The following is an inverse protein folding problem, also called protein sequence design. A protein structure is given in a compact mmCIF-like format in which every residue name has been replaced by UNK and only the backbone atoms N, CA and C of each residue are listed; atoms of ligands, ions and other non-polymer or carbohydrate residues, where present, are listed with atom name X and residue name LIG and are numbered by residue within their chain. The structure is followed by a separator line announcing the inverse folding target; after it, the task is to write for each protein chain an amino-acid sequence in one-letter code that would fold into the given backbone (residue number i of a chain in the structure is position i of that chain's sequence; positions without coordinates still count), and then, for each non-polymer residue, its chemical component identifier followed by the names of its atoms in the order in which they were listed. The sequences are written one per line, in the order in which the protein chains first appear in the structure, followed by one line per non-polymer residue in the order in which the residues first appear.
data_IF_802944866112
#
_entry.id   IF_802944866112
#
_cell.length_a   1.000
_cell.length_b   1.000
_cell.length_c   1.000
_cell.angle_alpha   90.00
_cell.angle_beta   90.00
_cell.angle_gamma   90.00
#
_symmetry.space_group_name_H-M   'P 1'
#
loop_
_entity.id
_entity.type
_entity.pdbx_description
1 polymer ?
#
# COMPACT_ATOMS: atom_id res chain seq x y z
N UNK A 1 -46.89 30.33 0.66
CA UNK A 1 -46.87 29.07 0.10
C UNK A 1 -45.54 28.94 -0.56
N UNK A 2 -44.21 29.22 -0.18
CA UNK A 2 -42.95 28.87 -0.61
C UNK A 2 -41.98 28.67 0.11
N UNK A 3 -41.62 27.44 -0.02
CA UNK A 3 -40.54 26.68 0.81
C UNK A 3 -39.49 26.79 0.15
N UNK A 4 -38.66 27.71 0.58
CA UNK A 4 -36.59 27.40 0.87
C UNK A 4 -36.54 26.84 1.65
N UNK A 5 -35.19 25.78 0.96
CA UNK A 5 -34.40 24.90 1.94
C UNK A 5 -32.93 25.11 1.67
N UNK A 6 -32.49 25.69 2.73
CA UNK A 6 -30.98 26.40 2.78
C UNK A 6 -30.32 24.89 2.25
N UNK A 7 -28.66 25.11 1.69
CA UNK A 7 -27.90 23.84 1.86
C UNK A 7 -27.30 24.01 3.21
N UNK A 8 -26.75 22.52 3.26
CA UNK A 8 -25.43 22.30 4.42
C UNK A 8 -24.53 21.54 4.12
N UNK A 9 -23.36 22.25 3.26
CA UNK A 9 -22.53 20.96 3.18
C UNK A 9 -21.27 21.27 4.12
N UNK A 10 -21.56 20.38 5.50
CA UNK A 10 -20.95 19.54 5.81
C UNK A 10 -19.54 19.62 5.77
N UNK A 11 -18.51 19.73 5.58
CA UNK A 11 -17.33 19.37 5.64
C UNK A 11 -16.52 18.29 6.63
N UNK A 12 -16.94 17.12 6.35
CA UNK A 12 -16.32 15.85 7.49
C UNK A 12 -15.09 15.77 6.86
N UNK A 13 -14.03 15.51 7.73
CA UNK A 13 -12.58 15.53 7.34
C UNK A 13 -12.40 14.12 7.47
N UNK A 14 -12.04 13.68 5.88
CA UNK A 14 -11.90 12.17 6.00
C UNK A 14 -11.32 11.22 6.88
N UNK A 15 -12.01 10.40 7.33
CA UNK A 15 -11.48 9.40 8.48
C UNK A 15 -10.74 7.92 7.85
N UNK A 16 -9.68 8.43 7.64
CA UNK A 16 -8.57 7.25 6.95
C UNK A 16 -8.62 6.51 8.24
N UNK A 17 -9.21 5.01 7.80
CA UNK A 17 -9.29 4.29 8.76
C UNK A 17 -7.85 2.91 8.54
N UNK A 18 -6.91 3.01 9.41
CA UNK A 18 -5.76 2.24 9.45
C UNK A 18 -6.13 1.05 9.43
N UNK A 19 -5.85 0.05 8.12
CA UNK A 19 -6.26 -1.18 8.20
C UNK A 19 -5.25 -2.41 9.25
N UNK A 20 -5.97 -3.08 9.54
CA UNK A 20 -5.52 -4.16 10.51
C UNK A 20 -4.64 -5.59 10.00
N UNK A 21 -3.41 -4.94 9.53
CA UNK A 21 -2.99 -5.77 8.78
C UNK A 21 -2.46 -7.41 9.61
N UNK A 22 -3.07 -8.28 8.89
CA UNK A 22 -3.39 -10.13 9.27
C UNK A 22 -1.63 -10.36 9.72
N UNK A 23 -1.38 -10.88 11.22
CA UNK A 23 -0.78 -11.50 11.60
C UNK A 23 -0.02 -13.02 11.10
N UNK A 24 0.98 -12.89 9.99
CA UNK A 24 1.16 -13.70 9.57
C UNK A 24 1.91 -15.17 10.76
N UNK A 25 1.32 -16.34 10.62
CA UNK A 25 1.55 -17.56 11.40
C UNK A 25 2.87 -18.24 10.73
N UNK A 26 3.62 -18.84 11.40
CA UNK A 26 4.34 -19.50 10.69
C UNK A 26 3.94 -20.80 10.16
N UNK A 27 4.00 -21.39 9.33
CA UNK A 27 3.59 -22.94 9.32
C UNK A 27 4.25 -23.86 9.96
N UNK A 28 3.22 -25.06 10.49
CA UNK A 28 3.54 -26.07 11.46
C UNK A 28 4.84 -26.81 11.08
N UNK A 29 5.73 -26.98 11.81
CA UNK A 29 7.05 -27.91 12.03
C UNK A 29 5.69 -29.56 11.01
N UNK A 30 6.90 -30.26 10.11
CA UNK A 30 5.94 -31.72 9.59
C UNK A 30 6.28 -32.50 11.71
N UNK A 31 5.50 -33.31 11.57
CA UNK A 31 5.28 -34.49 12.36
C UNK A 31 7.14 -35.05 12.44
N UNK A 32 7.59 -35.22 13.67
CA UNK A 32 8.98 -35.81 14.06
C UNK A 32 8.06 -37.42 13.56
N UNK A 33 9.27 -38.39 12.69
CA UNK A 33 8.93 -39.32 12.41
C UNK A 33 9.40 -40.31 14.12
N UNK A 34 9.01 -41.68 14.76
CA UNK A 34 8.89 -42.41 15.91
C UNK A 34 9.88 -43.07 15.69
N UNK A 35 10.75 -42.29 16.27
CA UNK A 35 12.07 -43.22 17.41
C UNK A 35 11.89 -43.86 18.65
N UNK A 36 11.81 -44.82 19.38
CA UNK A 36 11.92 -45.21 20.25
C UNK A 36 12.85 -44.71 21.65
N UNK A 37 12.55 -44.02 23.14
CA UNK A 37 13.83 -44.18 23.45
C UNK A 37 13.85 -42.91 24.76
N UNK A 38 12.80 -42.85 25.66
CA UNK A 38 13.70 -42.62 27.20
C UNK A 38 14.43 -41.68 27.44
N UNK A 39 14.03 -40.18 27.70
CA UNK A 39 14.66 -39.96 28.65
C UNK A 39 14.29 -38.18 29.03
N UNK A 40 13.76 -38.09 30.28
CA UNK A 40 12.80 -37.00 30.94
C UNK A 40 13.34 -35.55 30.69
N UNK A 41 12.85 -34.68 30.21
CA UNK A 41 13.37 -33.22 30.68
C UNK A 41 11.54 -32.20 30.42
N UNK A 42 11.34 -31.86 32.23
CA UNK A 42 10.23 -31.14 32.48
C UNK A 42 10.42 -29.86 32.50
N UNK A 43 9.81 -28.92 31.79
CA UNK A 43 9.78 -27.60 31.31
C UNK A 43 8.37 -27.19 31.34
N UNK A 44 7.15 -26.88 32.26
CA UNK A 44 6.00 -26.10 32.25
C UNK A 44 5.80 -25.04 32.06
N UNK A 45 4.72 -25.21 31.01
CA UNK A 45 4.40 -23.85 30.50
C UNK A 45 2.94 -24.03 31.00
N UNK A 46 3.20 -22.27 32.08
CA UNK A 46 1.55 -22.05 32.76
C UNK A 46 0.98 -21.08 31.54
N UNK A 47 -0.65 -21.60 31.12
CA UNK A 47 -1.77 -20.51 30.77
C UNK A 47 -2.76 -20.27 31.92
N UNK A 48 -2.54 -18.85 32.04
CA UNK A 48 -3.55 -18.58 32.95
C UNK A 48 -4.33 -16.89 32.33
N UNK A 49 -5.94 -17.69 32.44
CA UNK A 49 -6.82 -16.43 31.89
C UNK A 49 -7.24 -15.45 32.89
N UNK A 50 -7.75 -14.48 32.51
CA UNK A 50 -8.25 -13.33 33.20
C UNK A 50 -8.85 -12.41 33.22
N UNK A 51 -10.52 -13.08 32.76
CA UNK A 51 -11.99 -12.45 33.05
C UNK A 51 -12.18 -11.88 34.46
N UNK A 52 -12.43 -10.76 34.13
CA UNK A 52 -13.28 -9.67 35.29
C UNK A 52 -13.86 -9.01 35.02
N UNK A 53 -15.42 -9.36 35.36
CA UNK A 53 -16.83 -7.95 35.29
C UNK A 53 -17.18 -7.36 36.72
N UNK A 54 -16.96 -6.11 36.59
CA UNK A 54 -18.10 -5.59 37.92
C UNK A 54 -17.64 -5.03 39.27
N UNK A 55 -17.39 -4.26 39.34
CA UNK A 55 -18.17 -3.49 40.17
C UNK A 55 -17.86 -2.38 41.23
N UNK A 56 -17.40 -1.23 40.95
CA UNK A 56 -17.63 -0.20 42.63
C UNK A 56 -17.77 1.07 41.96
N UNK A 57 -19.10 1.47 42.74
CA UNK A 57 -19.55 2.94 42.75
C UNK A 57 -18.91 3.60 43.51
N UNK A 58 -19.00 5.20 43.26
CA UNK A 58 -18.69 5.83 44.27
C UNK A 58 -18.70 7.59 43.64
N UNK A 59 -20.07 8.31 43.39
CA UNK A 59 -20.35 9.58 44.15
C UNK A 59 -20.16 10.84 43.33
N UNK A 60 -20.94 11.70 42.48
CA UNK A 60 -20.24 13.27 41.46
C UNK A 60 -19.90 14.16 42.39
N UNK A 61 -18.93 14.34 41.58
CA UNK A 61 -18.37 16.19 41.88
C UNK A 61 -19.28 16.87 40.78
N UNK A 62 -20.22 17.62 41.70
CA UNK A 62 -21.32 18.74 40.75
C UNK A 62 -20.35 19.75 40.37
N UNK A 63 -19.59 20.25 39.59
CA UNK A 63 -19.48 21.44 38.55
C UNK A 63 -19.67 22.44 37.82
N UNK A 64 -20.43 23.34 38.45
CA UNK A 64 -21.00 24.73 37.68
C UNK A 64 -20.22 25.24 36.80
N UNK A 65 -20.21 25.31 35.63
CA UNK A 65 -19.65 26.01 34.76
C UNK A 65 -20.58 27.44 34.88
N UNK A 66 -19.98 28.40 34.21
CA UNK A 66 -20.82 30.00 34.21
C UNK A 66 -21.26 29.81 33.01
N UNK A 67 -22.47 30.75 32.67
CA UNK A 67 -23.45 30.70 31.60
C UNK A 67 -22.59 31.88 30.34
N UNK A 68 -23.11 31.09 28.98
CA UNK A 68 -22.32 31.87 28.05
C UNK A 68 -23.15 32.97 27.77
N UNK A 69 -22.04 34.06 27.11
CA UNK A 69 -23.08 35.17 26.44
C UNK A 69 -23.67 35.22 25.33
N UNK A 70 -24.63 36.10 25.21
CA UNK A 70 -25.76 35.96 24.04
C UNK A 70 -24.56 36.71 22.45
N UNK A 71 -24.63 36.59 21.07
CA UNK A 71 -24.41 36.64 19.82
C UNK A 71 -24.73 38.04 19.46
N UNK A 72 -23.69 39.19 19.45
CA UNK A 72 -23.88 40.27 18.69
C UNK A 72 -24.02 40.73 16.97
N UNK A 73 -24.72 41.55 16.60
CA UNK A 73 -24.51 40.87 15.32
C UNK A 73 -23.59 41.92 14.18
N UNK A 74 -22.50 41.11 13.50
CA UNK A 74 -21.62 42.02 12.74
C UNK A 74 -21.76 41.69 11.25
N UNK A 75 -22.65 42.04 10.56
CA UNK A 75 -22.11 42.63 9.27
C UNK A 75 -20.99 42.33 8.02
N UNK A 76 -21.32 41.22 7.41
CA UNK A 76 -20.84 41.04 5.74
C UNK A 76 -20.32 41.92 5.00
N UNK A 77 -19.35 41.73 4.32
CA UNK A 77 -18.96 42.41 3.04
C UNK A 77 -18.97 41.65 1.88
N UNK A 78 -19.40 41.76 1.09
CA UNK A 78 -20.07 41.42 -0.42
C UNK A 78 -18.54 42.10 -1.16
N UNK A 79 -17.53 41.63 -1.89
CA UNK A 79 -17.04 42.40 -3.05
C UNK A 79 -16.85 41.33 -3.88
N UNK A 80 -17.87 41.23 -5.19
CA UNK A 80 -17.33 40.73 -6.57
C UNK A 80 -16.25 40.07 -7.44
N UNK A 81 -17.31 38.93 -8.13
CA UNK A 81 -16.88 38.47 -9.12
C UNK A 81 -15.58 39.33 -10.11
N UNK A 82 -14.95 38.77 -10.78
CA UNK A 82 -14.36 39.56 -11.81
C UNK A 82 -14.04 38.18 -13.10
N UNK A 83 -13.65 38.36 -13.88
CA UNK A 83 -14.04 38.05 -15.22
C UNK A 83 -13.11 36.88 -15.79
N UNK A 84 -13.04 36.04 -16.18
CA UNK A 84 -13.03 34.82 -17.15
C UNK A 84 -12.24 35.03 -18.45
N UNK A 85 -10.67 35.10 -18.78
CA UNK A 85 -9.82 35.20 -19.68
C UNK A 85 -10.20 33.53 -20.57
N UNK A 86 -10.34 33.51 -21.50
CA UNK A 86 -10.00 31.61 -22.41
C UNK A 86 -8.98 32.20 -23.14
N UNK A 87 -8.26 31.33 -22.41
CA UNK A 87 -6.62 30.98 -23.71
C UNK A 87 -6.51 29.15 -23.36
N UNK A 88 -6.42 28.69 -24.12
CA UNK A 88 -5.72 27.52 -24.13
C UNK A 88 -6.73 25.87 -23.88
N UNK A 89 -7.03 25.66 -25.20
CA UNK A 89 -7.44 24.12 -25.44
C UNK A 89 -6.86 23.16 -24.54
N UNK A 90 -6.90 22.88 -23.33
CA UNK A 90 -6.36 21.91 -22.34
C UNK A 90 -6.85 20.62 -23.70
N UNK A 91 -5.61 20.07 -23.42
CA UNK A 91 -5.98 18.28 -23.86
C UNK A 91 -6.58 18.23 -22.77
N UNK A 92 -8.27 17.48 -22.54
CA UNK A 92 -8.50 17.14 -21.28
C UNK A 92 -7.64 16.17 -20.58
N UNK A 93 -7.43 16.21 -19.40
CA UNK A 93 -6.67 15.03 -18.86
C UNK A 93 -7.29 13.86 -18.89
N UNK A 94 -6.79 12.53 -20.13
CA UNK A 94 -7.68 11.43 -19.44
C UNK A 94 -7.54 11.05 -18.09
N UNK A 95 -8.54 9.96 -18.27
CA UNK A 95 -9.13 9.42 -17.03
C UNK A 95 -7.97 8.55 -16.36
N UNK A 96 -7.31 9.27 -15.17
CA UNK A 96 -5.91 9.10 -14.28
C UNK A 96 -5.96 7.39 -14.08
N UNK A 97 -7.13 6.37 -14.09
CA UNK A 97 -7.55 5.31 -13.83
C UNK A 97 -7.78 4.60 -15.12
N UNK A 98 -8.25 4.77 -16.14
CA UNK A 98 -8.00 3.93 -17.06
C UNK A 98 -7.61 4.12 -18.51
N UNK A 99 -6.90 5.63 -18.68
CA UNK A 99 -6.07 6.21 -19.98
C UNK A 99 -4.98 6.89 -19.13
N UNK A 100 -4.37 6.57 -18.30
CA UNK A 100 -3.48 7.15 -17.54
C UNK A 100 -1.86 6.90 -18.82
N UNK A 101 -1.55 8.41 -18.91
CA UNK A 101 -0.58 8.01 -20.13
C UNK A 101 0.84 7.80 -19.60
N UNK A 102 0.81 7.40 -18.38
CA UNK A 102 1.82 6.07 -17.90
C UNK A 102 1.73 4.93 -18.37
N UNK A 103 0.07 4.04 -18.76
CA UNK A 103 0.39 2.80 -19.24
C UNK A 103 0.79 2.62 -20.71
N UNK A 104 1.10 3.43 -21.94
CA UNK A 104 1.80 3.51 -23.05
C UNK A 104 3.26 3.10 -22.62
N UNK A 105 3.43 3.69 -20.97
CA UNK A 105 5.44 3.69 -21.15
C UNK A 105 5.82 2.27 -21.08
N UNK A 106 7.22 2.34 -21.73
CA UNK A 106 8.30 1.10 -21.60
C UNK A 106 8.71 1.41 -20.02
N UNK A 107 9.29 0.25 -18.85
CA UNK A 107 10.07 0.84 -18.24
C UNK A 107 11.32 0.50 -18.80
N UNK A 108 12.63 1.12 -18.72
CA UNK A 108 14.18 0.73 -19.35
C UNK A 108 14.89 1.44 -18.07
N UNK A 109 15.86 0.37 -18.18
CA UNK A 109 17.05 0.88 -17.29
C UNK A 109 17.80 0.02 -16.71
N UNK A 110 19.07 0.27 -15.36
CA UNK A 110 19.23 -1.25 -14.66
C UNK A 110 19.72 -0.89 -13.93
N UNK A 111 19.10 -1.79 -12.65
CA UNK A 111 19.42 -1.90 -11.18
C UNK A 111 20.65 -2.91 -10.62
N UNK A 112 21.15 -1.92 -9.16
CA UNK A 112 22.06 -3.18 -8.78
C UNK A 112 21.53 -4.68 -9.01
N UNK A 113 22.67 -5.46 -8.64
CA UNK A 113 22.69 -6.47 -8.32
C UNK A 113 21.83 -6.75 -7.10
N UNK A 114 20.62 -7.56 -7.38
CA UNK A 114 19.98 -8.48 -6.36
C UNK A 114 20.85 -9.35 -5.64
N UNK A 115 20.82 -9.28 -3.90
CA UNK A 115 21.63 -10.61 -3.40
C UNK A 115 20.94 -11.08 -2.15
N UNK A 116 20.66 -12.28 -2.04
CA UNK A 116 20.06 -12.82 -0.53
C UNK A 116 21.03 -12.12 0.41
N UNK A 117 20.23 -10.74 0.98
CA UNK A 117 21.11 -10.33 2.37
C UNK A 117 21.73 -11.43 3.39
N UNK A 118 22.43 -10.59 3.75
CA UNK A 118 22.99 -11.70 5.73
C UNK A 118 23.00 -11.04 6.57
N UNK A 119 22.81 -10.01 6.69
CA UNK A 119 23.32 -8.78 7.87
C UNK A 119 22.39 -7.46 7.61
N UNK A 120 22.16 -7.03 8.77
CA UNK A 120 21.39 -5.72 8.66
C UNK A 120 21.39 -4.67 7.78
N UNK A 121 23.12 -4.55 7.67
CA UNK A 121 24.00 -3.59 7.25
C UNK A 121 23.90 -3.76 5.51
N UNK A 122 23.54 -4.83 5.10
CA UNK A 122 23.31 -5.47 3.69
C UNK A 122 21.80 -5.33 3.25
N UNK A 123 20.90 -5.34 4.12
CA UNK A 123 19.46 -5.12 3.95
C UNK A 123 19.39 -3.60 3.69
N UNK A 124 19.81 -2.51 4.51
CA UNK A 124 19.57 -1.67 4.57
C UNK A 124 20.08 -1.01 3.31
N UNK A 125 21.65 -1.07 2.95
CA UNK A 125 22.08 -0.52 1.54
C UNK A 125 20.98 -1.67 0.54
N UNK A 126 20.98 -2.71 -0.06
CA UNK A 126 20.29 -3.15 -0.66
C UNK A 126 19.00 -2.43 -0.90
N UNK A 127 18.01 -2.28 0.17
CA UNK A 127 16.68 -1.44 0.16
C UNK A 127 16.83 -0.17 -0.70
N UNK A 128 17.87 0.83 0.51
CA UNK A 128 18.48 1.86 -0.26
C UNK A 128 18.97 2.12 -2.02
N UNK A 129 19.92 1.54 -2.29
CA UNK A 129 20.48 1.14 -3.74
C UNK A 129 18.85 1.11 -4.80
N UNK A 130 18.17 -0.45 -4.24
CA UNK A 130 16.62 -0.38 -4.92
C UNK A 130 16.10 0.91 -5.16
N UNK A 131 16.02 1.70 -4.25
CA UNK A 131 15.31 3.05 -4.52
C UNK A 131 15.34 3.69 -4.82
N UNK A 132 16.92 4.25 -5.03
CA UNK A 132 17.54 5.26 -5.85
C UNK A 132 18.00 4.57 -7.67
N UNK A 133 17.51 3.37 -7.41
CA UNK A 133 17.48 3.01 -9.14
C UNK A 133 15.98 2.90 -9.65
N UNK A 134 14.75 2.99 -8.64
CA UNK A 134 13.03 2.85 -9.09
C UNK A 134 13.40 4.19 -9.53
N UNK A 135 13.90 5.32 -8.25
CA UNK A 135 13.36 7.02 -8.50
C UNK A 135 14.17 7.31 -9.94
N UNK A 136 15.57 6.95 -10.47
CA UNK A 136 16.16 7.03 -11.50
C UNK A 136 15.33 6.36 -12.67
N UNK A 137 14.74 5.17 -12.73
CA UNK A 137 13.76 4.86 -13.76
C UNK A 137 12.42 5.38 -14.04
N UNK A 138 12.36 6.01 -12.79
CA UNK A 138 10.81 6.26 -13.04
C UNK A 138 10.58 7.71 -13.01
N UNK A 139 11.47 8.49 -12.39
CA UNK A 139 11.56 10.53 -12.67
C UNK A 139 10.90 10.72 -14.19
N UNK A 140 11.77 10.32 -15.02
CA UNK A 140 11.71 10.53 -16.30
C UNK A 140 10.02 9.87 -16.84
N UNK A 141 9.71 8.85 -16.83
CA UNK A 141 8.28 8.33 -16.66
C UNK A 141 7.11 8.68 -16.31
N UNK A 142 7.66 9.58 -14.94
CA UNK A 142 6.37 10.12 -14.44
C UNK A 142 6.37 11.60 -14.81
N UNK A 143 7.13 12.40 -15.35
CA UNK A 143 7.36 13.43 -16.13
C UNK A 143 7.16 13.43 -17.38
N UNK A 144 7.14 12.50 -18.23
CA UNK A 144 6.55 12.28 -19.44
C UNK A 144 4.89 11.87 -19.38
N UNK A 145 4.22 11.10 -18.20
CA UNK A 145 3.17 10.66 -18.08
C UNK A 145 2.33 11.93 -17.41
N UNK A 146 2.46 13.19 -17.50
CA UNK A 146 2.24 14.40 -16.71
C UNK A 146 2.13 13.90 -15.25
N UNK A 147 2.88 13.47 -14.66
CA UNK A 147 2.59 13.43 -12.87
C UNK A 147 3.49 14.42 -12.32
N UNK A 148 3.23 14.31 -10.99
CA UNK A 148 4.42 14.88 -10.42
C UNK A 148 5.55 14.42 -9.88
N UNK A 149 6.84 14.27 -10.23
CA UNK A 149 7.92 13.51 -9.89
C UNK A 149 8.09 13.81 -7.94
N UNK A 150 8.36 12.96 -7.19
CA UNK A 150 8.69 13.37 -5.67
C UNK A 150 9.47 12.12 -5.61
N UNK A 151 10.79 12.18 -4.39
CA UNK A 151 11.40 11.22 -4.03
C UNK A 151 10.32 10.51 -2.92
N UNK A 152 10.93 9.18 -2.74
CA UNK A 152 10.23 8.34 -1.61
C UNK A 152 11.12 8.50 -0.53
N UNK A 153 10.61 8.46 0.59
CA UNK A 153 11.50 8.05 2.17
C UNK A 153 11.25 6.91 2.20
N UNK A 154 12.07 5.78 3.10
CA UNK A 154 12.10 5.18 3.93
C UNK A 154 12.40 4.43 5.15
N UNK A 155 11.45 3.99 6.32
CA UNK A 155 11.35 3.98 7.41
C UNK A 155 11.25 2.22 7.32
N UNK A 156 12.95 1.58 8.32
CA UNK A 156 12.76 0.71 9.17
C UNK A 156 11.34 0.10 10.21
N UNK A 157 10.94 -0.55 10.60
CA UNK A 157 10.14 -0.91 12.13
C UNK A 157 10.45 -1.92 12.45
N UNK A 158 10.06 -2.20 13.86
CA UNK A 158 9.49 -3.33 14.57
C UNK A 158 8.56 -3.84 14.44
N UNK A 159 7.49 -4.38 15.00
CA UNK A 159 6.05 -5.22 15.19
C UNK A 159 4.91 -4.03 15.49
N UNK A 160 5.85 -3.01 15.50
CA UNK A 160 4.56 -1.39 15.03
C UNK A 160 5.44 -0.40 14.92
N UNK A 161 4.35 0.80 14.11
CA UNK A 161 4.92 1.77 13.80
C UNK A 161 3.62 2.86 13.66
N UNK A 162 3.75 4.00 13.95
CA UNK A 162 2.61 5.28 14.11
C UNK A 162 3.38 5.88 12.43
N UNK A 163 2.27 6.13 11.77
CA UNK A 163 2.30 7.05 10.11
C UNK A 163 1.54 8.03 10.03
N UNK A 164 1.41 9.39 9.21
CA UNK A 164 -0.13 10.12 9.21
C UNK A 164 -0.41 9.11 8.55
N UNK A 165 -0.55 8.02 7.99
CA UNK A 165 -1.66 6.77 8.16
C UNK A 165 -2.50 6.63 8.94
N UNK A 166 -1.56 6.85 10.15
CA UNK A 166 -2.09 5.63 11.42
C UNK A 166 -1.35 4.51 11.97
N UNK A 167 -1.90 4.00 12.17
CA UNK A 167 -1.42 2.85 13.49
C UNK A 167 -1.15 1.35 12.36
N UNK A 168 0.15 0.94 12.43
CA UNK A 168 0.27 -0.40 12.07
C UNK A 168 1.06 -1.62 13.06
N UNK A 169 0.20 -2.54 12.84
CA UNK A 169 0.90 -3.46 14.14
C UNK A 169 0.48 -4.33 13.38
N UNK A 170 1.82 -5.73 13.16
CA UNK A 170 2.43 -6.44 12.45
C UNK A 170 2.36 -6.56 11.01
N UNK A 171 2.32 -5.16 10.58
CA UNK A 171 2.40 -5.30 8.70
C UNK A 171 3.44 -5.68 8.65
N UNK A 172 3.85 -5.63 6.91
CA UNK A 172 4.97 -6.62 6.55
C UNK A 172 5.53 -5.58 5.81
N UNK A 173 4.96 -4.37 4.83
CA UNK A 173 5.54 -3.35 4.43
C UNK A 173 3.85 -2.73 4.55
N UNK A 174 4.45 -1.15 3.90
CA UNK A 174 3.22 -0.60 3.23
C UNK A 174 3.88 0.92 2.76
N UNK A 175 3.23 1.57 1.92
CA UNK A 175 3.71 2.96 1.69
C UNK A 175 2.49 3.75 2.06
N UNK A 176 2.89 5.16 2.67
CA UNK A 176 2.26 5.95 2.88
C UNK A 176 2.42 7.29 2.17
N UNK A 177 1.13 7.41 1.29
CA UNK A 177 1.15 8.81 0.98
C UNK A 177 1.28 10.63 1.83
N UNK A 178 0.83 10.50 2.70
CA UNK A 178 0.64 11.67 3.69
C UNK A 178 2.11 11.94 3.66
N UNK A 179 3.05 10.99 3.87
CA UNK A 179 4.36 11.48 4.58
C UNK A 179 5.11 10.93 2.80
N UNK A 180 4.76 10.77 2.23
CA UNK A 180 5.73 9.40 0.36
C UNK A 180 6.74 9.01 1.94
N UNK A 181 6.44 8.18 2.41
CA UNK A 181 7.04 6.95 2.78
C UNK A 181 6.91 5.45 2.77
N UNK A 182 7.59 4.66 2.55
CA UNK A 182 7.77 3.54 2.43
C UNK A 182 8.18 3.16 4.38
N UNK A 183 7.59 1.87 4.66
CA UNK A 183 7.53 1.42 5.74
C UNK A 183 7.75 -0.02 5.59
N UNK A 184 9.11 -0.81 6.06
CA UNK A 184 9.61 -1.66 6.15
C UNK A 184 9.98 -2.56 7.23
N UNK A 185 8.78 -3.48 7.68
CA UNK A 185 9.15 -4.55 9.25
C UNK A 185 10.29 -4.87 9.00
N UNK A 186 10.66 -5.03 10.05
CA UNK A 186 11.75 -5.96 10.71
C UNK A 186 11.25 -7.79 9.90
N UNK A 187 10.05 -8.19 9.80
CA UNK A 187 9.40 -9.32 9.07
C UNK A 187 10.19 -9.30 7.78
N UNK A 188 10.45 -8.14 6.79
CA UNK A 188 10.96 -7.99 5.98
C UNK A 188 12.52 -8.96 6.05
N UNK A 189 13.14 -8.11 7.00
CA UNK A 189 14.40 -8.74 7.11
C UNK A 189 14.43 -10.18 7.52
N UNK A 190 13.38 -10.52 8.69
CA UNK A 190 13.96 -11.80 8.38
C UNK A 190 13.29 -12.78 7.63
N UNK A 191 12.98 -12.36 6.59
CA UNK A 191 12.17 -13.70 5.19
C UNK A 191 12.87 -13.32 4.50
N UNK A 192 14.36 -12.49 4.51
CA UNK A 192 15.00 -11.93 3.49
C UNK A 192 16.30 -13.33 3.13
N UNK A 193 15.59 -13.77 4.09
CA UNK A 193 16.86 -15.36 3.62
C UNK A 193 16.01 -16.01 2.45
N UNK A 194 14.96 -16.30 2.53
CA UNK A 194 13.79 -17.49 1.90
C UNK A 194 14.42 -17.52 0.42
N UNK A 195 14.17 -16.01 -0.27
CA UNK A 195 14.85 -16.00 -2.00
C UNK A 195 16.01 -14.91 -1.74
N UNK A 196 16.23 -14.45 -3.21
CA UNK A 196 17.48 -13.18 -2.98
C UNK A 196 16.35 -12.07 -3.39
N UNK A 197 15.18 -12.00 -3.86
CA UNK A 197 14.09 -11.42 -4.43
C UNK A 197 13.30 -10.52 -3.24
N UNK A 198 13.21 -11.75 -2.18
CA UNK A 198 12.27 -11.16 -1.08
C UNK A 198 12.20 -9.50 -0.95
N UNK A 199 13.59 -8.86 -0.82
CA UNK A 199 13.63 -7.35 -0.17
C UNK A 199 12.73 -6.71 -1.87
N UNK A 200 13.34 -7.42 -2.66
CA UNK A 200 13.11 -6.47 -4.09
C UNK A 200 11.78 -6.42 -4.55
N UNK A 201 10.97 -7.48 -4.11
CA UNK A 201 10.02 -8.08 -4.62
C UNK A 201 8.83 -6.82 -3.81
N UNK A 202 8.77 -6.75 -2.49
CA UNK A 202 8.60 -6.18 -1.39
C UNK A 202 8.54 -3.88 -1.47
N UNK A 203 10.04 -3.83 -2.03
CA UNK A 203 10.64 -2.66 -2.43
C UNK A 203 9.92 -1.78 -3.64
N UNK A 204 9.76 -2.95 -4.72
CA UNK A 204 9.10 -2.62 -6.15
C UNK A 204 7.81 -2.20 -5.91
N UNK A 205 6.87 -3.47 -4.66
CA UNK A 205 5.80 -3.05 -4.79
C UNK A 205 5.34 -2.07 -4.40
N UNK A 206 6.15 -1.34 -2.87
CA UNK A 206 5.49 -0.81 -2.14
C UNK A 206 6.48 0.99 -3.03
N UNK A 207 6.99 0.52 -3.58
CA UNK A 207 7.66 1.77 -4.74
C UNK A 207 5.94 1.87 -5.69
N UNK A 208 5.70 0.88 -6.08
CA UNK A 208 4.64 0.83 -7.19
C UNK A 208 3.04 1.71 -6.78
N UNK A 209 3.22 1.84 -5.43
CA UNK A 209 2.06 2.53 -4.64
C UNK A 209 2.70 4.09 -4.46
N UNK A 210 3.66 3.94 -4.98
CA UNK A 210 4.47 5.69 -4.93
C UNK A 210 4.05 5.91 -6.45
N UNK A 211 4.08 5.29 -7.08
CA UNK A 211 3.99 5.51 -8.51
C UNK A 211 2.39 6.08 -8.74
N UNK A 212 1.71 5.03 -8.29
CA UNK A 212 -0.11 5.43 -8.35
C UNK A 212 0.19 6.81 -7.53
N UNK A 213 0.62 6.93 -6.44
CA UNK A 213 0.81 8.27 -5.71
C UNK A 213 0.86 9.81 -6.45
N UNK A 214 1.83 9.46 -7.24
CA UNK A 214 2.67 10.89 -7.81
C UNK A 214 2.05 10.56 -9.37
N UNK A 215 1.21 10.02 -9.69
CA UNK A 215 -0.14 9.46 -10.82
C UNK A 215 -1.45 10.39 -10.37
N UNK A 216 -1.88 10.67 -9.11
CA UNK A 216 -2.80 11.35 -8.81
C UNK A 216 -3.61 10.00 -8.75
N UNK A 217 -3.51 8.61 -8.62
CA UNK A 217 -4.35 7.81 -8.89
C UNK A 217 -5.01 7.08 -7.34
N UNK A 218 -4.70 7.52 -6.56
CA UNK A 218 -5.67 7.33 -4.91
C UNK A 218 -6.76 8.02 -5.01
N UNK A 219 -6.59 9.53 -5.43
CA UNK A 219 -7.56 10.70 -5.14
C UNK A 219 -8.48 10.54 -6.11
N UNK A 220 -8.19 9.49 -7.97
CA UNK A 220 -8.80 9.34 -8.65
C UNK A 220 -10.01 7.92 -8.43
N UNK A 221 -8.97 7.39 -7.15
CA UNK A 221 -9.80 6.20 -7.28
C UNK A 221 -11.09 6.58 -5.93
N UNK A 222 -11.10 7.02 -5.14
CA UNK A 222 -12.07 7.85 -4.29
C UNK A 222 -13.75 8.26 -4.80
N UNK A 223 -13.34 8.77 -6.49
CA UNK A 223 -14.80 9.56 -6.86
C UNK A 223 -15.45 7.89 -7.67
N UNK A 224 -14.48 6.85 -7.70
CA UNK A 224 -14.96 5.81 -8.24
C UNK A 224 -16.53 5.40 -7.43
N UNK A 225 -17.14 5.50 -8.22
CA UNK A 225 -18.64 4.37 -7.90
C UNK A 225 -18.11 2.88 -8.32
N UNK A 226 -17.53 2.37 -7.22
CA UNK A 226 -17.30 1.04 -6.71
C UNK A 226 -17.27 0.55 -5.60
N UNK A 227 -17.25 -0.88 -4.86
CA UNK A 227 -16.99 -1.07 -4.06
C UNK A 227 -15.93 -0.68 -3.04
N UNK A 228 -15.51 -0.15 -1.89
CA UNK A 228 -14.27 -0.44 -1.60
C UNK A 228 -13.20 -1.22 -1.72
N UNK A 229 -13.71 -2.52 -1.16
CA UNK A 229 -13.03 -3.81 -1.69
C UNK A 229 -12.06 -3.94 -3.07
N UNK A 230 -13.37 -3.60 -4.23
CA UNK A 230 -12.99 -3.65 -5.29
C UNK A 230 -12.24 -2.70 -5.68
N UNK A 231 -12.28 -1.37 -5.42
CA UNK A 231 -10.83 -0.46 -5.41
C UNK A 231 -9.82 -0.82 -4.88
N UNK A 232 -9.37 -1.27 -3.19
CA UNK A 232 -8.43 -1.93 -3.00
C UNK A 232 -7.94 -2.66 -4.15
N UNK A 233 -8.79 -3.96 -4.53
CA UNK A 233 -8.12 -4.63 -4.89
C UNK A 233 -7.69 -4.50 -6.58
N UNK A 234 -8.10 -2.91 -7.46
CA UNK A 234 -7.79 -2.97 -8.42
C UNK A 234 -5.99 -1.92 -8.16
N UNK A 235 -5.81 -1.27 -6.78
CA UNK A 235 -4.75 -1.25 -6.65
C UNK A 235 -3.67 -1.49 -6.05
N UNK A 236 -3.86 -3.03 -5.30
CA UNK A 236 -2.99 -3.42 -4.69
C UNK A 236 -2.57 -4.68 -6.76
N UNK A 237 -3.53 -5.38 -6.95
CA UNK A 237 -3.21 -5.98 -8.17
C UNK A 237 -2.85 -4.94 -9.23
N UNK A 238 -2.60 -3.70 -9.48
CA UNK A 238 -1.95 -3.51 -10.39
C UNK A 238 -0.44 -3.06 -9.81
N UNK A 239 -0.30 -3.01 -8.56
CA UNK A 239 1.08 -2.73 -8.32
C UNK A 239 1.91 -3.77 -8.11
N UNK A 240 0.85 -5.06 -7.89
CA UNK A 240 1.60 -6.45 -8.23
C UNK A 240 1.65 -6.68 -9.11
N UNK A 241 1.05 -6.44 -10.44
CA UNK A 241 1.29 -6.80 -12.02
C UNK A 241 2.87 -6.19 -11.98
N UNK A 242 2.50 -4.53 -11.92
CA UNK A 242 3.99 -3.40 -11.68
C UNK A 242 5.20 -4.49 -11.26
N UNK A 243 4.88 -4.79 -10.21
CA UNK A 243 6.63 -5.32 -10.11
C UNK A 243 6.89 -6.21 -10.49
N UNK A 244 6.12 -7.44 -11.30
CA UNK A 244 6.48 -8.87 -11.70
C UNK A 244 6.70 -7.85 -13.11
N UNK A 245 6.45 -6.96 -13.79
CA UNK A 245 6.36 -6.06 -15.55
C UNK A 245 7.59 -5.77 -14.74
N UNK A 246 8.34 -4.94 -14.19
CA UNK A 246 9.68 -4.37 -13.36
C UNK A 246 10.81 -5.36 -13.79
N UNK A 247 10.68 -6.56 -12.83
CA UNK A 247 11.12 -7.37 -12.92
C UNK A 247 11.63 -8.15 -14.38
N UNK A 248 10.61 -8.00 -15.09
CA UNK A 248 11.05 -8.68 -16.65
C UNK A 248 11.68 -7.84 -17.61
N UNK A 249 11.31 -6.15 -17.37
CA UNK A 249 11.38 -5.32 -17.83
C UNK A 249 13.05 -4.93 -17.59
N UNK A 250 13.63 -5.01 -16.37
CA UNK A 250 15.00 -4.80 -16.18
C UNK A 250 15.94 -5.93 -16.49
N UNK A 251 16.72 -6.03 -17.17
CA UNK A 251 17.69 -7.50 -17.58
C UNK A 251 18.82 -7.30 -17.00
N UNK A 252 19.19 -6.34 -15.99
CA UNK A 252 19.77 -6.09 -14.26
C UNK A 252 19.60 -7.47 -13.81
N UNK A 253 18.72 -7.75 -13.33
CA UNK A 253 17.93 -8.69 -12.11
C UNK A 253 18.09 -10.08 -12.75
N UNK A 254 18.57 -10.46 -14.08
CA UNK A 254 19.32 -11.42 -14.61
C UNK A 254 18.44 -12.46 -14.18
N UNK A 255 17.30 -12.92 -14.06
CA UNK A 255 16.23 -13.83 -13.59
C UNK A 255 16.09 -14.81 -13.86
N UNK A 256 16.58 -15.93 -13.14
CA UNK A 256 17.04 -17.36 -13.10
C UNK A 256 15.51 -18.27 -12.66
N UNK A 257 15.79 -19.33 -13.15
CA UNK A 257 14.53 -20.34 -13.03
C UNK A 257 13.82 -20.43 -11.47
N UNK A 258 15.10 -20.08 -10.36
CA UNK A 258 14.52 -20.15 -9.08
C UNK A 258 13.78 -19.47 -8.92
N UNK A 259 14.34 -17.93 -9.41
CA UNK A 259 13.14 -16.81 -9.51
C UNK A 259 11.85 -16.77 -9.85
N UNK A 260 11.82 -17.18 -11.01
CA UNK A 260 10.43 -17.58 -11.61
C UNK A 260 9.44 -18.53 -10.74
N UNK A 261 10.19 -19.44 -10.20
CA UNK A 261 9.59 -20.53 -9.04
C UNK A 261 9.28 -19.56 -7.65
N UNK A 262 9.87 -18.81 -7.25
CA UNK A 262 9.97 -18.07 -5.73
C UNK A 262 8.60 -17.17 -6.28
N UNK A 263 8.47 -16.73 -7.42
CA UNK A 263 7.36 -15.74 -8.21
C UNK A 263 5.99 -16.58 -7.88
N UNK A 264 5.62 -18.04 -8.82
CA UNK A 264 5.09 -18.63 -8.56
C UNK A 264 4.37 -18.90 -7.14
N UNK A 265 5.69 -19.57 -5.81
CA UNK A 265 5.11 -19.68 -4.96
C UNK A 265 4.61 -18.08 -3.96
N UNK A 266 4.55 -16.95 -4.30
CA UNK A 266 4.43 -15.67 -3.93
C UNK A 266 3.23 -15.71 -4.10
N UNK A 267 2.43 -16.13 -5.78
CA UNK A 267 1.30 -16.08 -6.78
C UNK A 267 0.21 -16.85 -5.57
N UNK A 268 0.43 -18.30 -5.29
CA UNK A 268 -0.11 -19.50 -4.78
C UNK A 268 -0.88 -19.37 -3.27
N UNK A 269 -0.55 -18.28 -2.91
CA UNK A 269 -0.95 -17.75 -1.72
C UNK A 269 -1.05 -16.53 -1.18
N UNK A 270 -2.48 -16.41 -0.15
CA UNK A 270 -3.08 -14.94 0.18
C UNK A 270 -3.83 -15.09 1.13
N UNK A 271 -3.28 -14.18 2.47
CA UNK A 271 -4.09 -14.10 3.80
C UNK A 271 -4.73 -13.31 3.57
N UNK A 272 -5.17 -12.38 2.38
CA UNK A 272 -6.16 -11.15 2.30
C UNK A 272 -6.62 -11.23 0.61
N UNK A 273 -7.38 -12.27 0.56
CA UNK A 273 -7.93 -11.89 -0.69
C UNK A 273 -8.98 -11.16 -1.04
N UNK A 274 -9.43 -10.10 0.35
CA UNK A 274 -10.43 -9.05 -0.44
C UNK A 274 -9.61 -7.70 -0.09
N UNK A 275 -8.19 -7.68 0.11
CA UNK A 275 -7.44 -6.49 -0.51
C UNK A 275 -6.66 -6.70 -1.74
N UNK A 276 -5.42 -7.79 -1.21
CA UNK A 276 -4.62 -8.13 -2.15
C UNK A 276 -4.83 -9.29 -3.35
N UNK A 277 -6.38 -9.81 -3.29
CA UNK A 277 -7.03 -10.39 -4.14
C UNK A 277 -6.48 -11.80 -4.05
N UNK A 278 -7.69 -12.49 -5.02
CA UNK A 278 -7.41 -13.88 -4.93
C UNK A 278 -5.88 -14.58 -4.96
N UNK A 279 -5.80 -15.83 -4.65
CA UNK A 279 -4.75 -16.56 -5.37
C UNK A 279 -4.80 -16.87 -6.96
N UNK A 280 -6.48 -16.70 -7.31
CA UNK A 280 -6.71 -16.67 -8.95
C UNK A 280 -5.95 -15.40 -9.61
N UNK A 281 -6.37 -14.37 -9.27
CA UNK A 281 -6.63 -12.82 -9.31
C UNK A 281 -4.58 -12.61 -9.18
N UNK A 282 -4.08 -13.13 -8.09
CA UNK A 282 -2.45 -13.09 -8.36
C UNK A 282 -1.74 -13.41 -9.27
N UNK A 283 -1.80 -15.23 -9.40
CA UNK A 283 -1.68 -15.67 -10.63
C UNK A 283 -1.58 -14.93 -12.20
N UNK A 284 -3.04 -14.72 -12.24
CA UNK A 284 -3.58 -13.84 -13.69
C UNK A 284 -2.74 -12.44 -13.89
N UNK A 285 -2.25 -11.80 -12.80
CA UNK A 285 -1.99 -10.13 -12.70
C UNK A 285 -0.24 -10.82 -12.54
N UNK A 286 0.39 -11.60 -11.90
CA UNK A 286 1.59 -11.80 -12.00
C UNK A 286 2.35 -12.64 -13.23
N UNK A 287 1.20 -13.07 -13.56
CA UNK A 287 1.72 -13.51 -15.09
C UNK A 287 1.89 -12.85 -16.24
N UNK A 288 0.39 -12.19 -16.39
CA UNK A 288 0.79 -10.68 -16.91
C UNK A 288 1.66 -9.51 -16.60
N UNK A 289 2.25 -9.56 -15.92
CA UNK A 289 3.16 -8.66 -15.97
C UNK A 289 4.20 -9.22 -16.28
N UNK A 290 4.72 -10.19 -15.79
CA UNK A 290 6.24 -10.61 -16.63
C UNK A 290 6.17 -10.66 -18.27
N UNK A 291 4.90 -11.28 -18.87
CA UNK A 291 4.45 -10.94 -20.66
C UNK A 291 4.26 -9.46 -20.36
N UNK A 292 4.43 -8.55 -19.90
CA UNK A 292 3.86 -7.17 -20.33
C UNK A 292 5.02 -6.61 -21.12
N UNK A 293 4.76 -5.78 -22.14
CA UNK A 293 5.63 -4.64 -22.88
C UNK A 293 5.57 -3.04 -22.23
N UNK A 294 4.67 -2.41 -21.55
CA UNK A 294 4.44 -1.91 -21.19
C UNK A 294 3.51 -1.84 -19.42
N UNK A 295 3.40 -0.04 -18.88
CA UNK A 295 2.36 -0.67 -17.78
C UNK A 295 1.41 -1.28 -17.26
N UNK A 296 0.79 -0.20 -18.63
CA UNK A 296 -0.36 -0.96 -19.38
C UNK A 296 -1.01 -1.89 -19.54
N UNK A 297 0.02 -2.97 -19.53
CA UNK A 297 -0.32 -4.32 -19.52
C UNK A 297 -0.77 -4.52 -18.08
N UNK A 298 -0.86 -3.78 -16.95
CA UNK A 298 -1.12 -4.17 -15.32
C UNK A 298 -2.10 -2.88 -14.89
N UNK A 299 -2.87 -2.47 -16.43
CA UNK A 299 -4.61 -1.29 -15.90
C UNK A 299 -5.79 -2.84 -15.65
N UNK A 300 -5.82 -2.45 -14.05
CA UNK A 300 -6.73 -3.23 -13.74
C UNK A 300 -8.15 -2.47 -13.72
N UNK A 301 -8.29 -1.38 -13.57
CA UNK A 301 -9.42 0.17 -13.61
C UNK A 301 -9.80 -0.84 -15.11
N UNK A 302 -9.52 -0.44 -15.89
CA UNK A 302 -9.50 -1.12 -17.63
C UNK A 302 -11.05 -2.37 -17.82
N UNK A 303 -10.62 -3.39 -16.80
CA UNK A 303 -11.26 -4.80 -16.64
C UNK A 303 -12.91 -4.82 -15.66
N UNK A 304 -13.29 -5.80 -15.99
CA UNK A 304 -14.45 -5.67 -14.99
C UNK A 304 -14.04 -6.24 -13.67
N UNK A 305 -14.81 -6.08 -12.76
CA UNK A 305 -14.64 -6.43 -11.25
C UNK A 305 -13.88 -7.89 -10.58
N UNK A 306 -14.70 -8.65 -11.48
CA UNK A 306 -14.30 -10.53 -11.73
C UNK A 306 -13.01 -10.55 -11.94
N UNK A 307 -11.92 -9.55 -12.47
CA UNK A 307 -11.50 -9.85 -12.57
C UNK A 307 -10.24 -9.45 -11.54
N UNK A 308 -9.77 -8.69 -10.83
CA UNK A 308 -9.47 -8.28 -9.34
C UNK A 308 -9.79 -8.90 -8.60
N UNK A 309 -10.84 -10.19 -8.79
CA UNK A 309 -11.46 -10.55 -7.32
C UNK A 309 -10.42 -12.04 -7.13
#
# INVERSE_FOLDING_TARGET
MTQHLPNDLGQDPAHFVPHRFGTLTAPAAPPPRPQAGAGRFLVVVMLLVGLVVAGLQTLPIVGTAPPNPAPSPHRSPSVSASASTPAGTSSEPGDRLTDSRLYPLGVTGSCPEIRTVTSRDAYTKQVSALLGCLETIFEPLIEQADGTFSRVQHRFYGRSTSSPCGASKNAYAFYCEQNTTIYLSDQVYDNARYARLVVADVVIHEYGHHVQSMMGMFAAAEDVDEGRATIVRREELQVFCWTYYVFAALPSFELTIDDHNYFREVWDHTDDPEGHGSVKAQQYWGARGLAGTSLGACNTWSVPADRVR
#
